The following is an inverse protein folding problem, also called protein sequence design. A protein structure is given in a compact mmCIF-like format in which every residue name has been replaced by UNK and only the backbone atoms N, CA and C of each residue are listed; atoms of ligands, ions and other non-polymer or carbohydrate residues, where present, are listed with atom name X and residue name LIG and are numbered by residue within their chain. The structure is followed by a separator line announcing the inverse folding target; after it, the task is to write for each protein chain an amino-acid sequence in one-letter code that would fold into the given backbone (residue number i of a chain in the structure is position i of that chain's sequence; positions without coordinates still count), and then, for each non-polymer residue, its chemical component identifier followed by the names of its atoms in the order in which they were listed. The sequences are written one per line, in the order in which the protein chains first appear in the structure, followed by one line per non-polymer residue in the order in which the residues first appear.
data_IF_657735449978
#
_entry.id   IF_657735449978
#
_cell.length_a   1.000
_cell.length_b   1.000
_cell.length_c   1.000
_cell.angle_alpha   90.00
_cell.angle_beta   90.00
_cell.angle_gamma   90.00
#
_symmetry.space_group_name_H-M   'P 1'
#
loop_
_entity.id
_entity.type
_entity.pdbx_description
1 polymer ?
#
# COMPACT_ATOMS: atom_id res chain seq x y z
N UNK A 1 -10.47 -12.25 5.53
CA UNK A 1 -8.85 -12.17 6.11
C UNK A 1 -8.34 -12.21 5.59
N UNK A 2 -6.93 -11.31 5.40
CA UNK A 2 -5.86 -12.35 4.57
C UNK A 2 -4.58 -11.35 5.12
N UNK A 3 -3.23 -11.89 5.11
CA UNK A 3 -2.34 -11.41 5.91
C UNK A 3 -0.95 -11.69 5.23
N UNK A 4 -0.50 -12.76 4.72
CA UNK A 4 0.69 -13.07 4.01
C UNK A 4 0.68 -13.77 2.39
N UNK A 5 1.59 -13.30 2.34
CA UNK A 5 2.16 -13.57 0.38
C UNK A 5 1.42 -15.26 0.33
N UNK A 6 2.19 -16.39 0.92
CA UNK A 6 1.78 -17.73 1.06
C UNK A 6 0.71 -18.25 1.51
N UNK A 7 -0.01 -17.38 2.15
CA UNK A 7 -1.57 -17.77 2.55
C UNK A 7 -2.97 -17.84 1.99
N UNK A 8 -3.93 -17.84 2.04
CA UNK A 8 -5.01 -17.94 1.79
C UNK A 8 -5.40 -16.25 1.07
N UNK A 9 -5.70 -15.67 -0.09
CA UNK A 9 -5.87 -14.42 -0.10
C UNK A 9 -4.47 -13.44 -0.26
N UNK A 10 -3.33 -14.35 -0.27
CA UNK A 10 -1.95 -12.95 -0.11
C UNK A 10 -2.05 -12.09 -0.77
N UNK A 11 -2.90 -12.35 -2.08
CA UNK A 11 -2.92 -11.47 -3.28
C UNK A 11 -3.21 -10.21 -2.73
N UNK A 12 -4.23 -10.01 -1.64
CA UNK A 12 -4.20 -8.60 -1.50
C UNK A 12 -3.29 -7.72 0.20
N UNK A 13 -1.64 -8.91 0.31
CA UNK A 13 -1.12 -8.29 0.80
C UNK A 13 0.19 -7.40 -0.07
N UNK A 14 0.50 -6.34 1.07
CA UNK A 14 1.25 -5.28 0.25
C UNK A 14 2.60 -5.96 -0.15
N UNK A 15 3.27 -6.89 0.37
CA UNK A 15 4.43 -7.73 -0.09
C UNK A 15 3.81 -8.50 -1.33
N UNK A 16 2.61 -8.96 -1.55
CA UNK A 16 2.42 -9.60 -3.40
C UNK A 16 3.00 -9.30 -4.15
N UNK A 17 3.70 -10.05 -4.54
CA UNK A 17 4.62 -9.43 -5.94
C UNK A 17 3.36 -9.17 -7.12
N UNK A 18 3.66 -7.84 -7.63
CA UNK A 18 2.51 -6.93 -8.29
C UNK A 18 3.57 -5.84 -8.72
N UNK A 19 3.84 -6.02 -10.57
CA UNK A 19 4.54 -4.83 -11.59
C UNK A 19 3.13 -4.07 -11.83
N UNK A 20 3.49 -2.72 -11.22
CA UNK A 20 2.61 -2.08 -11.70
C UNK A 20 3.90 -0.56 -11.37
N UNK A 21 2.91 0.71 -12.48
CA UNK A 21 3.50 2.31 -12.27
C UNK A 21 2.32 3.29 -11.51
N UNK A 22 3.35 4.45 -11.40
CA UNK A 22 2.59 5.44 -10.95
C UNK A 22 3.16 6.58 -11.42
N UNK A 23 2.33 7.41 -12.04
CA UNK A 23 3.32 9.05 -12.49
C UNK A 23 4.09 9.93 -11.65
N UNK A 24 4.96 10.45 -11.80
CA UNK A 24 5.66 11.06 -10.53
C UNK A 24 5.21 12.13 -9.95
N UNK A 25 4.14 12.74 -11.17
CA UNK A 25 3.26 13.52 -10.35
C UNK A 25 2.29 13.60 -9.09
N UNK A 26 1.21 12.04 -9.48
CA UNK A 26 0.75 11.49 -8.45
C UNK A 26 0.94 10.94 -7.46
N UNK A 27 2.40 10.62 -7.12
CA UNK A 27 3.44 10.72 -6.20
C UNK A 27 3.82 11.24 -5.41
N UNK A 28 4.01 12.91 -5.85
CA UNK A 28 4.25 14.20 -5.44
C UNK A 28 2.88 14.38 -4.61
N UNK A 29 1.73 14.54 -5.27
CA UNK A 29 0.52 14.97 -4.61
C UNK A 29 0.29 13.71 -3.29
N UNK A 30 0.30 12.38 -3.54
CA UNK A 30 0.10 11.94 -2.49
C UNK A 30 0.85 11.78 -1.32
N UNK A 31 2.40 12.44 -1.68
CA UNK A 31 3.31 12.30 -0.43
C UNK A 31 2.88 14.18 0.13
N UNK A 32 1.95 15.07 -0.21
CA UNK A 32 1.61 16.14 0.41
C UNK A 32 2.77 17.24 -0.24
N UNK A 33 3.73 16.87 -1.62
CA UNK A 33 4.59 17.71 -1.79
C UNK A 33 4.06 18.57 -2.78
N UNK A 34 4.26 19.87 -3.04
CA UNK A 34 4.31 20.34 -4.75
C UNK A 34 4.90 20.15 -5.67
N UNK A 35 4.61 19.92 -6.90
CA UNK A 35 5.23 19.68 -8.28
C UNK A 35 6.27 21.11 -8.28
N UNK A 36 7.62 20.85 -8.48
CA UNK A 36 8.95 21.96 -8.66
C UNK A 36 8.66 21.97 -10.28
N UNK A 37 9.53 23.34 -10.71
CA UNK A 37 10.27 23.26 -12.06
C UNK A 37 10.95 22.25 -12.05
N UNK A 38 11.06 21.49 -13.13
CA UNK A 38 12.44 20.39 -13.03
C UNK A 38 12.29 19.13 -12.70
N UNK A 39 10.76 18.88 -12.04
CA UNK A 39 10.14 17.63 -11.59
C UNK A 39 10.03 16.93 -12.93
N UNK A 40 10.87 16.38 -13.60
CA UNK A 40 10.70 15.70 -15.18
C UNK A 40 9.04 14.74 -15.07
N UNK A 41 8.75 14.91 -15.82
CA UNK A 41 6.87 14.11 -16.46
C UNK A 41 7.62 12.86 -16.53
N UNK A 42 6.83 11.84 -15.81
CA UNK A 42 7.31 10.27 -16.08
C UNK A 42 6.82 9.49 -15.22
N UNK A 43 7.11 8.20 -15.25
CA UNK A 43 6.34 6.88 -14.32
C UNK A 43 7.34 6.19 -13.66
N UNK A 44 7.63 5.77 -12.39
CA UNK A 44 8.04 5.17 -11.96
C UNK A 44 7.28 3.59 -11.22
N UNK A 45 8.43 2.10 -11.72
CA UNK A 45 7.49 0.99 -11.98
C UNK A 45 8.39 0.73 -10.36
N UNK A 46 6.82 -0.12 -9.98
CA UNK A 46 7.24 -1.02 -8.57
C UNK A 46 7.05 -2.48 -9.00
N UNK A 47 7.93 -3.04 -7.98
CA UNK A 47 7.35 -4.29 -7.86
C UNK A 47 6.59 -5.35 -6.84
N UNK A 48 6.30 -4.27 -6.30
CA UNK A 48 5.10 -4.52 -4.79
C UNK A 48 4.81 -3.40 -3.98
N UNK A 49 3.52 -3.67 -3.55
CA UNK A 49 2.75 -2.16 -3.12
C UNK A 49 3.47 -1.75 -1.87
N UNK A 50 4.46 -2.99 -0.96
CA UNK A 50 5.20 -2.15 -0.27
C UNK A 50 7.17 -1.46 -0.57
N UNK A 51 7.45 -2.15 -2.15
CA UNK A 51 8.19 -0.91 -2.45
C UNK A 51 7.98 0.38 -2.60
N UNK A 52 6.27 0.44 -3.25
CA UNK A 52 6.25 2.27 -3.31
C UNK A 52 5.90 2.49 -2.25
N UNK A 53 5.00 1.80 -1.33
CA UNK A 53 4.79 2.49 0.13
C UNK A 53 6.18 3.36 0.44
N UNK A 54 7.53 2.53 0.68
CA UNK A 54 8.89 3.02 1.15
C UNK A 54 9.36 3.84 -0.12
N UNK A 55 9.25 3.65 -1.23
CA UNK A 55 9.82 4.96 -1.25
C UNK A 55 8.91 6.02 -1.70
N UNK A 56 7.97 6.04 -1.83
CA UNK A 56 6.62 7.13 -1.22
C UNK A 56 7.30 7.65 0.07
N UNK A 57 7.23 6.88 1.50
CA UNK A 57 8.04 7.49 2.71
C UNK A 57 9.26 7.95 2.78
N UNK A 58 10.32 7.68 1.60
CA UNK A 58 11.21 8.04 1.29
C UNK A 58 11.04 9.81 0.82
N UNK A 59 10.29 9.81 -0.15
CA UNK A 59 9.83 10.44 -0.67
C UNK A 59 9.25 11.62 -0.23
N UNK A 60 8.67 11.48 0.79
CA UNK A 60 7.80 12.70 1.92
C UNK A 60 9.07 13.37 2.65
N UNK A 61 9.73 12.34 3.12
CA UNK A 61 10.99 13.16 3.87
C UNK A 61 12.36 13.76 3.10
N UNK A 62 11.99 13.58 1.78
CA UNK A 62 13.68 13.97 0.76
C UNK A 62 14.62 13.43 1.04
N UNK A 63 14.46 12.17 1.71
CA UNK A 63 15.78 10.86 1.72
C UNK A 63 16.29 10.26 0.17
N UNK A 64 16.60 10.70 -0.72
CA UNK A 64 16.72 10.41 -2.02
C UNK A 64 17.99 9.15 -1.75
N UNK A 65 18.36 9.01 -1.14
CA UNK A 65 19.36 7.57 -0.63
C UNK A 65 18.32 6.18 -0.30
N UNK A 66 17.18 6.76 0.27
CA UNK A 66 16.85 5.41 1.17
C UNK A 66 15.48 5.44 -0.53
N UNK A 67 15.45 6.38 -0.78
CA UNK A 67 14.64 6.17 -2.38
C UNK A 67 15.59 5.19 -3.15
N UNK A 68 16.60 5.46 -4.02
CA UNK A 68 17.31 4.88 -4.46
C UNK A 68 17.48 3.11 -3.92
N UNK A 69 17.85 2.98 -2.89
CA UNK A 69 17.95 1.61 -2.23
C UNK A 69 16.57 0.77 -1.98
N UNK A 70 15.79 1.41 -1.66
CA UNK A 70 14.53 0.36 -1.65
C UNK A 70 13.96 0.25 -3.43
N UNK A 71 14.62 0.96 -4.45
CA UNK A 71 14.19 0.71 -5.61
C UNK A 71 15.56 -0.59 -6.20
N UNK A 72 16.60 -0.79 -5.81
CA UNK A 72 17.24 -1.04 -5.79
C UNK A 72 17.10 -2.81 -5.77
N UNK A 73 16.25 -3.23 -4.73
CA UNK A 73 16.37 -4.68 -4.29
C UNK A 73 14.17 -5.01 -4.60
N UNK A 74 14.13 -6.05 -4.54
CA UNK A 74 13.00 -6.83 -4.51
C UNK A 74 12.17 -7.45 -3.81
N UNK A 75 13.46 -7.64 -2.63
CA UNK A 75 12.86 -8.13 -1.29
C UNK A 75 11.83 -7.38 -0.76
N UNK A 76 10.29 -7.52 -0.29
CA UNK A 76 9.91 -6.47 0.75
C UNK A 76 10.17 -6.58 2.17
N UNK A 77 10.73 -7.44 2.59
CA UNK A 77 10.86 -7.33 4.03
C UNK A 77 12.47 -6.39 4.22
N UNK A 78 13.44 -6.39 2.77
CA UNK A 78 14.17 -5.29 3.04
C UNK A 78 13.71 -3.97 2.64
N UNK A 79 12.86 -4.06 2.16
CA UNK A 79 12.13 -2.64 1.49
C UNK A 79 11.62 -1.85 2.40
N UNK A 80 11.15 -2.86 3.70
CA UNK A 80 10.27 -2.52 5.21
C UNK A 80 11.58 -2.05 5.88
N UNK A 81 12.46 -2.48 5.63
CA UNK A 81 14.02 -2.53 6.44
C UNK A 81 14.24 -1.35 6.37
N UNK A 82 14.58 -0.93 5.04
CA UNK A 82 14.72 0.48 4.63
C UNK A 82 14.29 1.87 4.55
N UNK A 83 13.12 1.59 4.54
CA UNK A 83 11.84 2.74 4.97
C UNK A 83 11.76 2.81 6.44
N UNK A 84 12.39 1.59 7.02
CA UNK A 84 12.27 2.11 8.55
C UNK A 84 13.63 3.11 8.99
N UNK A 85 14.52 3.55 8.13
CA UNK A 85 15.26 3.61 8.00
C UNK A 85 15.64 5.43 7.34
N UNK A 86 14.39 5.87 7.04
CA UNK A 86 14.42 6.75 5.96
C UNK A 86 14.82 7.82 7.32
N UNK A 87 15.52 8.76 6.31
CA UNK A 87 16.46 10.02 6.95
C UNK A 87 15.31 11.06 7.01
N UNK A 88 14.83 12.03 8.68
CA UNK A 88 13.65 12.63 8.71
C UNK A 88 12.76 12.56 8.82
N UNK A 89 12.61 11.21 8.96
CA UNK A 89 11.22 10.47 9.36
C UNK A 89 10.55 11.19 10.93
N UNK A 90 9.42 11.72 10.70
CA UNK A 90 8.40 11.88 11.99
C UNK A 90 6.86 10.94 11.50
N UNK A 91 6.78 10.69 12.50
CA UNK A 91 5.32 9.88 12.97
C UNK A 91 3.82 11.05 12.20
N UNK A 92 4.01 11.97 12.70
CA UNK A 92 2.72 13.38 12.22
C UNK A 92 2.94 13.44 10.63
N UNK A 93 4.30 13.73 10.04
CA UNK A 93 4.44 13.92 8.53
C UNK A 93 3.61 12.77 7.80
N UNK A 94 4.15 11.59 8.64
CA UNK A 94 3.56 10.23 7.82
C UNK A 94 2.43 10.44 7.66
N UNK A 95 1.84 10.30 9.12
CA UNK A 95 0.46 10.34 9.59
C UNK A 95 -0.88 11.02 8.73
N UNK A 96 -0.15 12.01 8.11
CA UNK A 96 -0.50 13.32 7.13
C UNK A 96 -0.83 12.63 6.26
N UNK A 97 -0.54 11.89 5.29
CA UNK A 97 -0.18 10.84 3.77
C UNK A 97 -0.19 9.88 3.88
N UNK A 98 -0.02 8.62 4.51
CA UNK A 98 0.40 7.47 4.82
C UNK A 98 -0.90 6.51 4.04
N UNK A 99 -2.45 7.14 4.36
CA UNK A 99 -3.60 6.64 3.87
C UNK A 99 -3.49 7.16 2.38
N UNK A 100 -3.54 7.94 2.17
CA UNK A 100 -3.18 8.34 0.44
C UNK A 100 -2.52 7.78 -0.15
N UNK A 101 -0.99 7.25 0.01
CA UNK A 101 0.10 6.71 -0.42
C UNK A 101 -0.41 5.03 -0.61
N UNK A 102 -0.87 4.72 0.65
CA UNK A 102 -1.65 3.10 0.42
C UNK A 102 -2.45 2.85 -0.97
N UNK A 103 -3.31 4.04 -0.85
CA UNK A 103 -4.61 4.11 -1.35
C UNK A 103 -4.32 4.07 -3.17
N UNK A 104 -3.45 4.86 -3.18
CA UNK A 104 -2.82 4.90 -4.48
C UNK A 104 -1.85 3.93 -5.58
N UNK A 105 -0.93 2.84 -4.36
CA UNK A 105 -0.79 1.85 -4.79
C UNK A 105 -1.27 0.87 -4.99
N UNK A 106 -2.55 0.73 -4.07
CA UNK A 106 -3.56 -0.33 -4.51
C UNK A 106 -4.59 0.20 -5.62
N UNK A 107 -4.54 1.71 -5.64
CA UNK A 107 -5.17 1.75 -7.07
C UNK A 107 -4.33 1.26 -8.55
N UNK A 108 -3.22 1.72 -8.24
CA UNK A 108 -2.26 1.47 -9.33
C UNK A 108 -2.31 -0.53 -9.97
N UNK A 109 -1.98 -0.62 -8.48
CA UNK A 109 -1.69 -2.05 -8.35
C UNK A 109 -3.26 -3.02 -8.78
N UNK A 110 -4.04 -3.23 -8.24
CA UNK A 110 -5.37 -3.46 -9.10
C UNK A 110 -5.97 -2.87 -10.05
N UNK A 111 -5.82 -1.71 -10.49
CA UNK A 111 -6.18 -1.41 -11.45
C UNK A 111 -5.42 -1.81 -13.53
N UNK A 112 -4.34 -1.95 -12.69
CA UNK A 112 -2.84 -2.09 -13.91
C UNK A 112 -3.52 -3.89 -14.02
N UNK A 113 -3.42 -5.00 -13.23
CA UNK A 113 -2.94 -6.06 -12.89
C UNK A 113 -4.26 -6.97 -12.95
N UNK A 114 -4.61 -7.13 -14.38
CA UNK A 114 -6.27 -7.48 -14.51
C UNK A 114 -6.85 -8.81 -13.84
N UNK A 115 -6.02 -9.91 -13.44
CA UNK A 115 -6.38 -11.34 -12.88
C UNK A 115 -6.15 -10.44 -11.31
N UNK A 116 -5.25 -9.30 -10.97
CA UNK A 116 -5.73 -9.15 -9.32
C UNK A 116 -7.54 -8.26 -9.13
N UNK A 117 -7.45 -7.85 -10.37
CA UNK A 117 -8.43 -6.58 -10.42
C UNK A 117 -9.64 -7.99 -9.77
N UNK A 118 -10.20 -9.07 -10.69
CA UNK A 118 -11.17 -9.69 -11.03
C UNK A 118 -11.03 -10.47 -9.54
N UNK A 119 -9.93 -10.54 -8.82
CA UNK A 119 -9.59 -11.13 -6.88
C UNK A 119 -10.15 -10.30 -6.46
N UNK A 120 -10.43 -8.91 -6.34
CA UNK A 120 -10.44 -7.65 -5.66
C UNK A 120 -12.34 -7.48 -5.95
N UNK A 121 -12.71 -7.34 -7.22
CA UNK A 121 -13.88 -7.32 -7.66
C UNK A 121 -14.84 -8.60 -6.99
N UNK A 122 -14.46 -10.19 -7.20
CA UNK A 122 -14.84 -10.78 -6.96
C UNK A 122 -15.36 -11.05 -5.30
N UNK A 123 -14.60 -10.57 -4.48
CA UNK A 123 -14.48 -10.49 -2.76
C UNK A 123 -16.37 -9.73 -2.46
N UNK A 124 -17.24 -9.12 -3.95
CA UNK A 124 -18.51 -8.32 -3.61
C UNK A 124 -18.33 -7.60 -2.27
N UNK A 125 -19.29 -7.47 -1.65
CA UNK A 125 -19.17 -6.59 -0.59
C UNK A 125 -18.77 -7.17 1.16
N UNK A 126 -17.90 -7.92 0.94
CA UNK A 126 -17.02 -8.76 2.09
C UNK A 126 -16.27 -7.41 3.04
N UNK A 127 -16.58 -7.86 4.04
CA UNK A 127 -15.57 -6.57 4.59
C UNK A 127 -13.71 -7.16 4.62
N UNK A 128 -12.81 -6.51 4.16
CA UNK A 128 -11.40 -7.44 4.46
C UNK A 128 -10.47 -6.84 5.49
N UNK A 129 -10.05 -7.61 5.74
CA UNK A 129 -9.66 -7.44 7.02
C UNK A 129 -7.79 -7.88 6.85
N UNK A 130 -7.11 -6.97 7.05
CA UNK A 130 -5.63 -7.61 7.57
C UNK A 130 -5.38 -8.29 8.60
N UNK A 131 -5.36 -9.23 8.81
CA UNK A 131 -5.19 -10.31 9.90
C UNK A 131 -3.72 -10.39 10.68
N UNK A 132 -2.81 -8.98 10.65
CA UNK A 132 -1.56 -9.46 10.88
C UNK A 132 -1.86 -9.38 12.95
N UNK A 133 -0.71 -9.87 13.25
CA UNK A 133 -0.54 -9.91 14.61
C UNK A 133 0.35 -8.81 14.75
N UNK A 134 -0.52 -7.93 15.86
CA UNK A 134 0.69 -6.49 16.66
C UNK A 134 0.41 -5.57 15.59
N UNK A 135 0.04 -5.55 14.41
CA UNK A 135 -0.22 -4.61 13.45
C UNK A 135 -1.49 -4.15 14.49
N UNK A 136 -1.66 -2.96 14.83
CA UNK A 136 -3.40 -2.59 14.92
C UNK A 136 -3.71 -0.93 13.88
N UNK A 137 -2.56 -0.83 13.62
CA UNK A 137 -2.96 0.44 12.40
C UNK A 137 -3.49 0.29 10.84
N UNK A 138 -2.31 -0.94 10.35
CA UNK A 138 -2.94 -1.49 8.94
C UNK A 138 -3.71 -2.17 9.06
N UNK A 139 -3.25 -3.65 10.32
CA UNK A 139 -4.06 -4.49 10.70
C UNK A 139 -4.84 -4.73 11.35
N UNK A 140 -6.21 -5.56 11.79
CA UNK A 140 -6.73 -5.93 13.13
C UNK A 140 -6.03 -6.18 14.58
N UNK A 141 -4.57 -6.52 14.24
CA UNK A 141 -3.80 -6.77 15.07
C UNK A 141 -3.98 -7.89 15.69
N UNK A 142 -4.59 -9.02 15.45
CA UNK A 142 -4.74 -10.18 15.73
C UNK A 142 -4.74 -11.18 14.49
N UNK A 143 -4.06 -12.39 14.71
CA UNK A 143 -4.61 -13.43 13.35
C UNK A 143 -6.03 -13.75 13.49
N UNK A 144 -6.01 -14.42 11.67
CA UNK A 144 -6.97 -15.21 11.69
C UNK A 144 -7.86 -15.84 11.83
N UNK A 145 -7.10 -16.96 12.90
CA UNK A 145 -8.20 -17.64 14.13
C UNK A 145 -9.11 -17.23 15.19
N UNK A 146 -8.27 -16.23 15.88
CA UNK A 146 -8.70 -15.37 16.96
C UNK A 146 -9.20 -14.11 16.51
N UNK A 147 -9.48 -13.73 15.20
CA UNK A 147 -9.22 -12.38 14.96
C UNK A 147 -11.32 -11.93 15.40
N UNK A 148 -12.13 -13.12 14.97
CA UNK A 148 -13.65 -13.17 15.07
C UNK A 148 -13.88 -12.65 16.54
N UNK A 149 -13.39 -13.45 17.62
CA UNK A 149 -13.41 -13.53 18.85
C UNK A 149 -12.72 -11.88 19.53
N UNK A 150 -12.12 -11.43 18.75
CA UNK A 150 -12.07 -10.16 19.50
C UNK A 150 -12.37 -9.31 18.63
N UNK A 151 -12.77 -9.13 17.98
CA UNK A 151 -13.64 -7.83 17.14
C UNK A 151 -13.55 -6.39 18.03
N UNK A 152 -14.59 -6.83 18.94
CA UNK A 152 -13.94 -5.58 19.78
C UNK A 152 -12.87 -5.05 20.07
N UNK A 153 -11.68 -5.37 19.87
CA UNK A 153 -10.55 -5.05 20.05
C UNK A 153 -9.53 -5.21 18.84
N UNK A 154 -10.49 -4.71 17.68
CA UNK A 154 -9.59 -4.85 16.79
C UNK A 154 -8.63 -3.59 16.01
N UNK A 155 -7.99 -3.78 15.42
CA UNK A 155 -6.94 -1.96 15.46
C UNK A 155 -7.91 -1.71 14.39
N UNK A 156 -7.41 -0.49 13.57
CA UNK A 156 -7.66 0.31 12.74
C UNK A 156 -8.11 -0.39 11.12
N UNK A 157 -7.43 -1.55 10.72
CA UNK A 157 -7.38 -2.12 9.53
C UNK A 157 -7.27 -0.96 8.53
N UNK A 158 -7.03 -0.31 8.24
CA UNK A 158 -6.70 0.88 7.27
C UNK A 158 -6.22 0.23 5.83
N UNK A 159 -5.56 -0.60 5.78
CA UNK A 159 -5.36 -1.63 4.62
C UNK A 159 -6.52 -2.19 4.15
N UNK A 160 -7.21 -3.09 4.73
CA UNK A 160 -9.03 -3.40 4.40
C UNK A 160 -9.26 -2.27 3.90
N UNK A 161 -9.50 -1.57 4.76
CA UNK A 161 -10.50 -0.08 3.96
C UNK A 161 -9.89 0.43 2.82
N UNK A 162 -8.69 0.54 2.60
CA UNK A 162 -8.26 0.89 0.99
C UNK A 162 -8.31 0.16 0.07
N UNK A 163 -8.25 -1.67 0.18
CA UNK A 163 -8.53 -2.03 -0.53
C UNK A 163 -10.11 -2.33 -1.36
N UNK A 164 -11.32 -1.86 0.36
CA UNK A 164 -12.40 -1.47 -0.26
C UNK A 164 -13.00 -0.32 -0.93
N UNK A 165 -12.20 0.97 -0.16
CA UNK A 165 -12.21 1.95 -1.45
C UNK A 165 -11.86 1.66 -2.57
N UNK A 166 -10.44 1.58 -2.87
CA UNK A 166 -10.19 0.76 -4.47
C UNK A 166 -11.43 -0.22 -5.11
N UNK A 167 -11.82 -1.06 -4.67
CA UNK A 167 -12.78 -1.86 -5.12
C UNK A 167 -14.02 -1.15 -5.46
N UNK A 168 -14.58 -0.03 -4.20
CA UNK A 168 -15.20 0.57 -5.28
C UNK A 168 -15.37 1.39 -6.26
N UNK A 169 -14.15 2.04 -6.49
CA UNK A 169 -13.19 2.64 -7.63
C UNK A 169 -13.52 1.97 -8.94
N UNK A 170 -12.76 0.73 -8.81
CA UNK A 170 -12.96 -0.02 -9.90
C UNK A 170 -14.22 -0.72 -10.31
N UNK A 171 -15.26 -0.38 -9.57
CA UNK A 171 -16.40 -0.91 -9.85
C UNK A 171 -17.58 -0.51 -10.86
N UNK A 172 -17.04 1.20 -10.67
CA UNK A 172 -17.56 2.44 -11.46
C UNK A 172 -16.81 2.44 -12.76
N UNK A 173 -15.92 2.17 -12.85
CA UNK A 173 -14.89 2.02 -14.39
C UNK A 173 -15.78 1.08 -14.86
N UNK A 174 -16.57 -0.01 -14.55
CA UNK A 174 -17.25 -0.85 -15.40
C UNK A 174 -18.49 -0.78 -15.65
N UNK A 175 -18.90 0.34 -15.29
CA UNK A 175 -20.07 0.73 -15.76
C UNK A 175 -20.47 1.40 -16.39
N UNK A 176 -19.40 2.11 -17.22
CA UNK A 176 -18.85 3.54 -18.22
C UNK A 176 -18.11 2.69 -18.87
#
# INVERSE_FOLDING_TARGET
MFHMVNEKHGEFCQWYPSTFFVYKHEILEAVGQDRKEGDGYGTVWFSSAEQFMMYSKATRFGDHETQRRVMETKDPKEQKRLGRQTAGFTHAGWDEVKSAVVELANTAKFGQNAGLRTKLLATGDRLLCEAAPDDRVWGIGFDAKRAMAMQDRWGENRLGKALMAVREKLRKEVVD
#
